data_IF_468103582684
#
_entry.id   IF_468103582684
#
_cell.length_a   1.000
_cell.length_b   1.000
_cell.length_c   1.000
_cell.angle_alpha   90.00
_cell.angle_beta   90.00
_cell.angle_gamma   90.00
#
_symmetry.space_group_name_H-M   'P 1'
#
loop_
_entity.id
_entity.type
_entity.pdbx_description
1 polymer ?
#
# COMPACT_ATOMS: atom_id res chain seq x y z
N UNK A 1 2.19 -13.95 -5.62
CA UNK A 1 0.98 -13.49 -4.84
C UNK A 1 0.19 -12.29 -5.81
N UNK A 2 1.05 -11.22 -6.67
CA UNK A 2 0.80 -10.58 -7.26
C UNK A 2 0.27 -11.41 -8.77
N UNK A 3 0.47 -12.57 -8.92
CA UNK A 3 -0.41 -13.15 -9.87
C UNK A 3 -1.68 -13.73 -9.80
N UNK A 4 -1.95 -13.93 -8.34
CA UNK A 4 -2.80 -14.19 -7.89
C UNK A 4 -4.10 -12.84 -8.17
N UNK A 5 -4.10 -11.88 -7.64
CA UNK A 5 -4.33 -10.85 -7.92
C UNK A 5 -5.18 -10.09 -9.18
N UNK A 6 -6.36 -9.59 -8.94
CA UNK A 6 -7.10 -9.27 -10.17
C UNK A 6 -6.08 -7.81 -10.47
N UNK A 7 -6.28 -7.57 -12.17
CA UNK A 7 -6.02 -6.00 -12.70
C UNK A 7 -6.54 -5.25 -11.76
N UNK A 8 -8.07 -5.06 -11.67
CA UNK A 8 -8.22 -4.20 -10.36
C UNK A 8 -7.85 -4.15 -9.41
N UNK A 9 -7.56 -4.65 -8.77
CA UNK A 9 -7.08 -4.89 -7.33
C UNK A 9 -5.67 -3.80 -7.11
N UNK A 10 -5.07 -4.70 -8.57
CA UNK A 10 -3.48 -4.06 -8.59
C UNK A 10 -3.25 -2.55 -8.77
N UNK A 11 -4.14 -2.08 -10.07
CA UNK A 11 -4.75 -0.84 -10.82
C UNK A 11 -5.57 0.55 -9.39
N UNK A 12 -5.53 -0.17 -8.33
CA UNK A 12 -6.76 0.56 -7.35
C UNK A 12 -5.90 0.88 -6.55
N UNK A 13 -5.69 2.28 -5.65
CA UNK A 13 -5.07 3.40 -4.86
C UNK A 13 -6.26 3.16 -3.70
N UNK A 14 -7.30 2.06 -3.90
CA UNK A 14 -8.34 2.30 -3.13
C UNK A 14 -7.91 1.27 -2.37
N UNK A 15 -7.61 1.08 -0.58
CA UNK A 15 -7.90 -0.22 -0.01
C UNK A 15 -8.96 -0.59 0.47
N UNK A 16 -10.09 -0.03 -0.22
CA UNK A 16 -11.44 -0.87 0.46
C UNK A 16 -11.89 -1.30 -1.20
N UNK A 17 -11.20 -1.81 -1.71
CA UNK A 17 -11.81 -2.61 -3.17
C UNK A 17 -11.19 -4.40 -2.32
N UNK A 18 -10.58 -4.09 -1.32
CA UNK A 18 -9.93 -5.40 -0.98
C UNK A 18 -10.94 -5.90 -0.09
N UNK A 19 -11.81 -6.82 -0.73
CA UNK A 19 -13.15 -7.39 0.43
C UNK A 19 -12.34 -9.01 0.72
N UNK A 20 -13.08 -9.40 1.39
CA UNK A 20 -13.11 -10.88 2.41
C UNK A 20 -12.28 -12.15 0.81
N UNK A 21 -13.83 -11.95 0.09
CA UNK A 21 -13.36 -13.24 -0.91
C UNK A 21 -12.07 -12.77 -1.92
N UNK A 22 -11.91 -11.54 -1.96
CA UNK A 22 -10.58 -11.15 -2.90
C UNK A 22 -9.35 -11.66 -2.01
N UNK A 23 -9.22 -11.42 -0.84
CA UNK A 23 -8.16 -12.16 0.12
C UNK A 23 -8.35 -13.39 -0.07
N UNK A 24 -9.60 -14.50 0.45
CA UNK A 24 -9.41 -15.67 0.09
C UNK A 24 -8.70 -16.36 -1.02
N UNK A 25 -9.10 -15.37 -2.33
CA UNK A 25 -8.83 -15.96 -3.56
C UNK A 25 -7.49 -15.81 -3.98
N UNK A 26 -6.75 -14.79 -3.30
CA UNK A 26 -5.03 -14.19 -3.56
C UNK A 26 -4.47 -15.36 -2.50
N UNK A 27 -4.68 -15.58 -1.60
CA UNK A 27 -4.16 -16.56 -0.44
C UNK A 27 -4.33 -17.94 -1.50
N UNK A 28 -5.60 -18.84 -1.84
CA UNK A 28 -5.44 -19.91 -2.16
C UNK A 28 -4.55 -20.22 -3.74
N UNK A 29 -4.68 -18.69 -4.74
CA UNK A 29 -3.82 -18.83 -6.07
C UNK A 29 -2.55 -18.69 -4.96
N UNK A 30 -1.77 -18.21 -4.67
CA UNK A 30 -0.56 -17.46 -4.15
C UNK A 30 0.27 -18.97 -3.26
N UNK A 31 -0.82 -19.76 -3.02
CA UNK A 31 -0.49 -20.89 -2.01
C UNK A 31 0.39 -20.33 -0.38
N UNK A 32 -0.73 -19.27 0.44
CA UNK A 32 -0.17 -17.95 1.01
C UNK A 32 -1.40 -18.29 2.31
N UNK A 33 -1.14 -18.18 3.41
CA UNK A 33 -2.57 -18.66 4.28
C UNK A 33 -2.97 -16.92 4.49
N UNK A 34 -4.23 -16.77 4.71
CA UNK A 34 -5.24 -15.68 4.69
C UNK A 34 -4.30 -14.25 5.56
N UNK A 35 -3.92 -15.06 6.89
CA UNK A 35 -3.61 -14.13 7.45
C UNK A 35 -2.18 -13.28 7.06
N UNK A 36 -1.24 -14.34 6.30
CA UNK A 36 0.02 -13.92 5.55
C UNK A 36 -0.49 -12.65 4.49
N UNK A 37 -2.07 -12.86 3.68
CA UNK A 37 -2.26 -11.57 2.63
C UNK A 37 -3.28 -10.78 3.90
N UNK A 38 -3.70 -11.28 4.69
CA UNK A 38 -3.79 -9.71 5.51
C UNK A 38 -2.99 -8.98 6.01
N UNK A 39 -1.87 -9.13 6.64
CA UNK A 39 -0.90 -8.88 7.24
C UNK A 39 -0.14 -7.98 6.00
N UNK A 40 0.26 -8.56 4.78
CA UNK A 40 0.87 -7.62 3.81
C UNK A 40 -0.50 -5.94 3.30
N UNK A 41 -1.46 -6.53 3.49
CA UNK A 41 -2.50 -5.70 2.79
C UNK A 41 -2.60 -4.23 3.88
N UNK A 42 -2.37 -4.64 5.52
CA UNK A 42 -1.82 -3.94 6.55
C UNK A 42 -0.65 -2.80 6.71
N UNK A 43 0.66 -3.67 6.14
CA UNK A 43 1.63 -3.25 5.84
C UNK A 43 2.03 -2.08 4.69
N UNK A 44 1.08 -2.74 3.39
CA UNK A 44 0.79 -2.08 2.38
C UNK A 44 -0.13 0.02 2.61
N UNK A 45 -1.14 -0.35 3.48
CA UNK A 45 -1.91 0.90 4.19
C UNK A 45 -0.91 1.68 4.86
N UNK A 46 0.00 0.58 5.80
CA UNK A 46 1.10 1.90 6.72
C UNK A 46 1.99 2.47 5.51
N UNK A 47 2.30 2.00 4.61
CA UNK A 47 3.57 2.58 3.95
C UNK A 47 2.60 3.38 2.57
N UNK A 48 1.94 3.26 2.30
CA UNK A 48 0.95 4.09 1.82
C UNK A 48 1.07 5.45 2.47
N UNK A 49 0.52 5.53 3.62
CA UNK A 49 0.24 6.92 4.39
C UNK A 49 1.21 7.52 4.98
N UNK A 50 3.16 6.67 4.67
CA UNK A 50 3.91 7.41 5.04
C UNK A 50 4.57 8.33 3.62
N UNK A 51 4.11 7.30 2.55
CA UNK A 51 4.31 7.98 1.15
C UNK A 51 3.61 9.45 0.95
N UNK A 52 2.65 9.14 1.31
CA UNK A 52 1.65 9.96 1.47
C UNK A 52 1.69 11.37 1.94
N UNK A 53 2.62 11.60 3.13
CA UNK A 53 3.10 12.52 3.56
C UNK A 53 4.73 12.79 3.25
N UNK A 54 5.47 12.06 2.89
CA UNK A 54 6.77 12.26 1.86
C UNK A 54 6.09 13.02 0.67
N UNK A 55 5.27 12.54 -0.37
CA UNK A 55 4.95 13.39 -1.20
C UNK A 55 4.22 14.85 -1.08
N UNK A 56 4.47 15.16 0.39
CA UNK A 56 3.76 16.43 0.64
C UNK A 56 4.84 17.25 0.67
N UNK A 57 6.03 16.60 1.09
CA UNK A 57 7.24 17.58 0.99
C UNK A 57 7.79 17.74 0.03
N UNK A 58 7.80 19.57 -0.15
CA UNK A 58 8.41 19.99 -1.27
C UNK A 58 9.50 20.29 -0.36
N UNK A 59 10.61 20.32 -1.31
CA UNK A 59 12.26 20.09 -0.93
C UNK A 59 12.34 21.81 -0.80
N UNK A 60 12.62 21.94 0.42
CA UNK A 60 13.01 23.61 0.09
C UNK A 60 13.90 23.89 -0.82
N UNK A 61 13.83 25.09 -1.87
CA UNK A 61 14.79 25.87 -2.41
C UNK A 61 15.80 26.03 -1.67
N UNK A 62 17.09 25.68 -2.28
CA UNK A 62 18.48 26.02 -1.62
C UNK A 62 18.40 27.55 -1.42
N UNK A 63 17.98 27.85 -0.10
CA UNK A 63 17.79 29.14 0.75
C UNK A 63 16.86 29.38 1.60
N UNK A 64 15.75 27.98 2.24
CA UNK A 64 14.67 28.03 3.33
C UNK A 64 15.15 27.43 4.24
N UNK A 65 16.16 26.48 4.46
CA UNK A 65 16.95 25.51 5.22
C UNK A 65 17.39 26.39 6.51
N UNK A 66 17.27 27.81 6.85
CA UNK A 66 17.93 28.48 7.92
C UNK A 66 17.00 28.71 9.27
N UNK A 67 15.86 27.94 9.01
CA UNK A 67 14.24 28.58 9.71
C UNK A 67 14.19 27.64 10.17
N UNK A 68 14.82 26.43 10.31
CA UNK A 68 14.62 24.99 10.96
C UNK A 68 15.34 25.06 11.66
N UNK A 69 16.15 25.87 12.05
CA UNK A 69 17.08 26.16 13.51
C UNK A 69 16.40 26.66 14.61
#
# INVERSE_FOLDING_TARGET
>A
MMDSMAKQELDSSNPKLMNVSGIIRIARGSGLEIREVVEMFEEYKRLAKIWSKVKGLKIPKKGEMSALS
#
